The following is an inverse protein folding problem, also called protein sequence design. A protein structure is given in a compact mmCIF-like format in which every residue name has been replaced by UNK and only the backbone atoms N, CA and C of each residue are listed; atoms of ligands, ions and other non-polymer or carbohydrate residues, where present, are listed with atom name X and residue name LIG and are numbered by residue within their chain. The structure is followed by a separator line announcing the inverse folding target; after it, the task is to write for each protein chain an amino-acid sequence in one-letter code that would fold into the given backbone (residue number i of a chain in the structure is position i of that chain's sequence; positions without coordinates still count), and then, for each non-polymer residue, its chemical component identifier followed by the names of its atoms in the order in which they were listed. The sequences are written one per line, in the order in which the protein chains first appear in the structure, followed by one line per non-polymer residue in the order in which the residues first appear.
data_IF_036353114526
#
_entry.id   IF_036353114526
#
_cell.length_a   1.000
_cell.length_b   1.000
_cell.length_c   1.000
_cell.angle_alpha   90.00
_cell.angle_beta   90.00
_cell.angle_gamma   90.00
#
_symmetry.space_group_name_H-M   'P 1'
#
loop_
_entity.id
_entity.type
_entity.pdbx_description
1 polymer ?
#
# COMPACT_ATOMS: atom_id res chain seq x y z
N UNK A 1 -53.77 13.60 65.51
CA UNK A 1 -53.09 14.10 64.83
C UNK A 1 -51.59 13.57 64.75
N UNK A 2 -51.78 12.74 63.58
CA UNK A 2 -50.46 11.85 63.26
C UNK A 2 -50.35 11.18 61.95
N UNK A 3 -49.99 12.02 60.77
CA UNK A 3 -50.53 12.09 59.59
C UNK A 3 -48.47 11.16 59.23
N UNK A 4 -49.05 9.37 59.06
CA UNK A 4 -47.98 8.64 58.72
C UNK A 4 -47.70 8.60 56.82
N UNK A 5 -46.58 9.47 56.48
CA UNK A 5 -46.33 9.07 55.47
C UNK A 5 -45.74 8.28 54.86
N UNK A 6 -45.82 7.61 54.01
CA UNK A 6 -45.34 6.06 53.36
C UNK A 6 -44.13 6.93 52.12
N UNK A 7 -43.33 6.31 52.68
CA UNK A 7 -42.27 6.55 51.13
C UNK A 7 -42.44 6.20 50.03
N UNK A 8 -42.49 6.96 49.13
CA UNK A 8 -42.43 6.65 47.40
C UNK A 8 -41.18 6.08 46.99
N UNK A 9 -40.66 4.98 46.71
CA UNK A 9 -39.45 4.41 45.64
C UNK A 9 -39.68 5.11 44.27
N UNK A 10 -38.43 6.15 43.83
CA UNK A 10 -38.37 6.43 42.94
C UNK A 10 -37.56 5.59 42.42
N UNK A 11 -37.97 4.42 41.28
CA UNK A 11 -37.06 3.69 40.82
C UNK A 11 -36.01 4.38 39.49
N UNK A 12 -34.82 4.31 39.99
CA UNK A 12 -34.28 4.79 39.24
C UNK A 12 -33.76 4.04 37.52
N UNK A 13 -34.33 4.30 36.55
CA UNK A 13 -34.12 3.76 35.61
C UNK A 13 -32.44 4.16 34.48
N UNK A 14 -31.23 3.33 34.65
CA UNK A 14 -30.41 4.15 34.72
C UNK A 14 -30.63 3.30 32.89
N UNK A 15 -30.63 4.10 31.97
CA UNK A 15 -30.74 4.35 30.59
C UNK A 15 -28.71 4.40 30.51
N UNK A 16 -28.66 2.59 29.99
CA UNK A 16 -27.06 2.37 29.64
C UNK A 16 -27.00 3.27 28.13
N UNK A 17 -26.44 4.53 27.79
CA UNK A 17 -25.63 4.63 26.60
C UNK A 17 -24.79 3.81 25.75
N UNK A 18 -25.10 2.56 25.25
CA UNK A 18 -23.64 2.40 24.40
C UNK A 18 -23.16 2.86 23.85
N UNK A 19 -22.26 3.54 23.91
CA UNK A 19 -21.51 4.37 23.07
C UNK A 19 -20.36 3.12 21.92
N UNK A 20 -21.20 3.40 20.46
CA UNK A 20 -20.63 2.67 19.67
C UNK A 20 -19.04 3.41 19.29
N UNK A 21 -17.94 2.65 19.73
CA UNK A 21 -16.78 2.95 19.24
C UNK A 21 -16.75 2.77 17.51
N UNK A 22 -17.07 3.56 17.07
CA UNK A 22 -16.52 3.32 15.32
C UNK A 22 -14.96 3.33 15.03
N UNK A 23 -14.80 2.13 14.77
CA UNK A 23 -13.60 1.77 14.09
C UNK A 23 -12.87 2.74 13.12
N UNK A 24 -11.56 2.97 13.55
CA UNK A 24 -11.28 3.93 12.97
C UNK A 24 -10.56 3.07 11.51
N UNK A 25 -10.25 3.81 10.42
CA UNK A 25 -9.53 3.35 9.74
C UNK A 25 -8.07 4.28 9.36
N UNK A 26 -6.99 3.24 9.30
CA UNK A 26 -5.66 4.15 9.32
C UNK A 26 -5.85 3.75 7.49
N UNK A 27 -5.03 5.17 7.20
CA UNK A 27 -4.85 4.95 5.61
C UNK A 27 -3.27 6.06 5.54
N UNK A 28 -2.81 5.37 4.71
CA UNK A 28 -1.16 5.38 4.90
C UNK A 28 -1.14 5.96 3.36
N UNK A 29 -0.91 7.66 3.19
CA UNK A 29 -1.27 8.04 2.19
C UNK A 29 0.14 8.82 1.64
N UNK A 30 1.02 8.66 2.51
CA UNK A 30 2.85 9.35 2.01
C UNK A 30 2.28 11.10 2.68
N UNK A 31 1.53 11.75 2.71
CA UNK A 31 1.54 13.02 2.85
C UNK A 31 2.56 13.37 4.38
N UNK A 32 2.81 12.81 5.18
CA UNK A 32 3.94 12.62 5.85
C UNK A 32 5.27 13.00 5.76
N UNK A 33 5.40 12.22 4.87
CA UNK A 33 6.55 12.25 4.36
C UNK A 33 7.06 13.72 3.29
N UNK A 34 8.31 13.96 3.86
CA UNK A 34 9.21 15.58 3.71
C UNK A 34 10.14 14.96 2.17
N UNK A 35 8.39 15.56 1.13
CA UNK A 35 8.90 15.12 -0.66
C UNK A 35 9.12 16.87 -1.41
N UNK A 36 10.16 17.01 -1.55
CA UNK A 36 9.75 18.63 -2.63
C UNK A 36 8.90 18.68 -3.44
N UNK A 37 7.75 19.14 -3.54
CA UNK A 37 7.23 19.73 -5.15
C UNK A 37 7.42 18.95 -6.58
N UNK A 38 7.51 18.10 -7.28
CA UNK A 38 7.34 17.89 -8.35
C UNK A 38 9.08 16.77 -7.92
N UNK A 39 8.93 16.41 -6.70
CA UNK A 39 10.72 15.63 -6.08
C UNK A 39 10.18 14.37 -5.58
N UNK A 40 10.92 13.70 -5.29
CA UNK A 40 11.17 12.13 -4.11
C UNK A 40 11.93 12.36 -3.41
N UNK A 41 11.93 11.28 -2.27
CA UNK A 41 12.60 10.45 -1.57
C UNK A 41 13.18 9.03 -1.86
N UNK A 42 14.05 9.23 -2.13
CA UNK A 42 14.58 7.52 -2.80
C UNK A 42 15.62 7.06 -2.00
N UNK A 43 15.49 7.52 -0.18
CA UNK A 43 16.59 7.64 0.40
C UNK A 43 18.23 7.63 0.05
N UNK A 44 18.51 8.69 -0.99
CA UNK A 44 20.07 9.07 -0.93
C UNK A 44 20.53 10.14 0.52
N UNK A 45 19.72 9.80 2.01
CA UNK A 45 20.24 10.30 2.91
C UNK A 45 21.15 9.41 3.89
N UNK A 46 20.88 7.92 3.01
CA UNK A 46 21.30 6.63 3.49
C UNK A 46 20.59 6.01 4.74
N UNK A 47 18.98 6.37 5.12
CA UNK A 47 18.15 5.88 6.22
C UNK A 47 18.28 4.06 6.59
N UNK A 48 18.31 3.73 4.65
CA UNK A 48 17.72 2.46 4.75
C UNK A 48 16.25 2.55 4.70
N UNK A 49 15.23 3.41 5.31
CA UNK A 49 13.52 3.35 5.59
C UNK A 49 13.01 4.72 5.38
N UNK A 50 11.50 5.07 5.04
CA UNK A 50 11.20 6.17 5.43
C UNK A 50 10.21 5.47 6.48
N UNK A 51 9.40 6.59 7.09
CA UNK A 51 7.80 6.04 8.09
C UNK A 51 6.94 6.99 7.30
N UNK A 52 5.87 6.38 7.05
CA UNK A 52 5.05 7.04 7.02
C UNK A 52 3.85 6.66 7.98
N UNK A 53 2.70 7.01 8.60
CA UNK A 53 1.56 7.01 9.72
C UNK A 53 2.27 5.28 10.32
N UNK A 54 3.21 5.62 11.12
CA UNK A 54 3.55 4.47 11.80
C UNK A 54 4.34 3.12 11.03
N UNK A 55 4.11 3.00 9.61
CA UNK A 55 4.71 2.07 8.78
C UNK A 55 6.03 2.31 8.19
N UNK A 56 6.81 1.55 8.11
CA UNK A 56 8.14 1.93 8.00
C UNK A 56 8.60 1.11 6.44
N UNK A 57 8.52 2.17 5.37
CA UNK A 57 9.26 1.16 4.19
C UNK A 57 10.49 1.26 3.45
N UNK A 58 10.85 0.13 3.27
CA UNK A 58 12.37 -0.17 3.00
C UNK A 58 12.53 0.66 1.85
N UNK A 59 14.43 1.05 2.02
CA UNK A 59 14.61 1.64 0.95
C UNK A 59 15.98 0.74 1.10
N UNK A 60 16.67 0.96 -0.10
CA UNK A 60 18.57 0.88 -0.30
C UNK A 60 19.16 2.15 -0.98
N UNK A 61 20.21 2.97 -1.00
CA UNK A 61 20.50 3.21 -1.62
C UNK A 61 22.33 3.69 -1.80
N UNK A 62 22.50 3.52 -3.28
CA UNK A 62 24.18 3.60 -3.58
C UNK A 62 24.54 4.73 -4.40
N UNK A 63 25.73 5.56 -4.40
CA UNK A 63 25.95 6.38 -5.37
C UNK A 63 27.36 5.96 -5.58
N UNK A 64 28.14 4.66 -5.31
CA UNK A 64 29.50 4.97 -5.86
C UNK A 64 29.61 4.91 -7.43
N UNK A 65 28.79 4.21 -8.09
CA UNK A 65 28.51 4.30 -9.31
C UNK A 65 27.98 5.10 -10.17
N UNK A 66 26.92 6.23 -9.63
CA UNK A 66 25.76 7.08 -9.94
C UNK A 66 24.99 6.59 -8.83
N UNK A 67 23.72 7.51 -8.68
CA UNK A 67 22.74 7.16 -8.07
C UNK A 67 21.93 6.12 -8.27
N UNK A 68 21.65 4.87 -7.68
CA UNK A 68 21.23 3.88 -7.60
C UNK A 68 20.25 3.51 -6.48
N UNK A 69 19.12 3.18 -6.47
CA UNK A 69 18.36 3.13 -4.85
C UNK A 69 17.02 1.53 -5.27
N UNK A 70 16.91 0.78 -4.39
CA UNK A 70 15.82 -0.29 -4.44
C UNK A 70 15.00 -0.04 -3.36
N UNK A 71 13.97 -0.76 -3.28
CA UNK A 71 12.99 -0.82 -2.28
C UNK A 71 11.94 0.38 -3.02
N UNK A 72 11.24 0.77 -1.94
CA UNK A 72 10.70 2.19 -1.50
C UNK A 72 10.91 3.40 -1.86
N UNK A 73 10.23 4.38 -2.28
CA UNK A 73 10.85 5.68 -2.67
C UNK A 73 9.35 6.67 -2.37
N UNK A 74 9.48 8.04 -1.89
CA UNK A 74 8.14 8.59 -1.65
C UNK A 74 8.09 9.63 -2.64
N UNK A 75 7.00 10.24 -3.65
CA UNK A 75 7.16 11.27 -4.60
C UNK A 75 5.76 11.51 -5.10
N UNK A 76 6.60 13.12 -5.24
CA UNK A 76 5.26 13.91 -6.01
C UNK A 76 5.20 14.02 -7.20
N UNK A 77 6.43 13.48 -7.94
CA UNK A 77 6.49 13.72 -9.63
C UNK A 77 5.20 13.50 -10.28
N UNK A 78 4.99 14.14 -11.00
CA UNK A 78 3.67 14.38 -12.11
C UNK A 78 3.69 13.92 -13.46
N UNK A 79 4.80 13.75 -14.20
CA UNK A 79 5.41 13.64 -15.04
C UNK A 79 4.45 12.74 -16.26
N UNK A 80 3.62 12.36 -16.86
CA UNK A 80 3.03 11.26 -17.46
C UNK A 80 3.61 11.03 -18.75
N UNK A 81 4.16 11.54 -19.27
CA UNK A 81 4.43 11.79 -20.68
C UNK A 81 6.05 11.34 -20.94
N UNK A 82 6.66 11.52 -20.30
CA UNK A 82 8.22 10.85 -20.72
C UNK A 82 8.75 9.38 -20.23
N UNK A 83 9.06 8.62 -21.59
CA UNK A 83 9.50 7.45 -21.09
C UNK A 83 11.01 7.42 -20.74
N UNK A 84 10.87 6.38 -19.97
CA UNK A 84 12.78 5.87 -20.08
C UNK A 84 13.11 6.09 -18.34
N UNK A 85 13.79 5.49 -18.02
CA UNK A 85 14.14 5.43 -16.35
C UNK A 85 14.48 7.29 -16.06
N UNK A 86 14.89 7.79 -16.60
CA UNK A 86 14.49 9.39 -16.30
C UNK A 86 13.83 9.83 -15.36
N UNK A 87 11.95 8.78 -15.87
CA UNK A 87 10.85 9.05 -15.10
C UNK A 87 10.83 8.03 -14.17
N UNK A 88 11.26 7.13 -13.43
CA UNK A 88 11.21 6.14 -12.87
C UNK A 88 9.98 6.54 -11.70
N UNK A 89 10.24 8.28 -11.54
CA UNK A 89 9.82 8.21 -9.83
C UNK A 89 8.03 8.43 -10.22
N UNK A 90 7.48 8.69 -11.30
CA UNK A 90 6.17 9.31 -11.56
C UNK A 90 5.47 8.44 -11.28
N UNK A 91 4.25 8.45 -11.02
CA UNK A 91 2.96 7.37 -11.43
C UNK A 91 2.17 7.81 -12.23
N UNK A 92 1.81 6.46 -13.45
CA UNK A 92 0.76 7.13 -14.38
C UNK A 92 -0.20 8.06 -14.77
N UNK A 93 -1.26 8.09 -13.18
CA UNK A 93 -2.04 9.22 -12.95
C UNK A 93 -1.66 10.69 -13.01
N UNK A 94 -0.52 10.85 -12.70
CA UNK A 94 0.17 12.11 -12.26
C UNK A 94 0.19 12.35 -11.09
N UNK A 95 -0.91 11.83 -10.05
CA UNK A 95 -0.96 12.27 -8.67
C UNK A 95 -1.27 11.36 -7.73
N UNK A 96 -1.05 11.45 -6.93
CA UNK A 96 -1.57 10.53 -5.61
C UNK A 96 -3.59 10.55 -5.92
N UNK A 97 -3.87 9.25 -4.68
CA UNK A 97 -5.02 9.37 -5.07
C UNK A 97 -5.88 10.07 -4.34
N UNK A 98 -6.94 10.47 -5.11
CA UNK A 98 -8.19 11.42 -5.35
C UNK A 98 -7.30 12.76 -5.53
N UNK A 99 -5.87 13.19 -5.65
CA UNK A 99 -4.99 14.41 -6.30
C UNK A 99 -4.58 14.57 -4.43
N UNK A 100 -4.18 13.97 -3.97
CA UNK A 100 -3.18 13.76 -2.95
C UNK A 100 -2.01 13.95 -3.97
N UNK A 101 -0.41 14.57 -3.22
CA UNK A 101 0.50 14.94 -3.67
C UNK A 101 1.53 13.95 -3.71
N UNK A 102 1.50 13.19 -2.59
CA UNK A 102 2.66 12.15 -2.40
C UNK A 102 1.98 10.94 -2.52
N UNK A 103 3.06 9.73 -2.94
CA UNK A 103 2.78 8.49 -3.53
C UNK A 103 4.01 7.81 -3.09
N UNK A 104 3.70 6.42 -2.89
CA UNK A 104 4.91 5.22 -2.72
C UNK A 104 5.44 5.12 -4.38
N UNK A 105 6.71 5.06 -4.71
CA UNK A 105 7.04 4.09 -5.77
C UNK A 105 7.76 3.15 -5.42
N UNK A 106 7.24 1.61 -5.67
CA UNK A 106 8.18 0.21 -5.11
C UNK A 106 9.31 -0.46 -6.57
N UNK A 107 10.52 -0.35 -6.10
CA UNK A 107 11.66 -0.45 -7.41
C UNK A 107 12.17 -2.10 -6.83
N UNK A 108 11.63 -2.98 -7.79
CA UNK A 108 11.67 -4.42 -6.99
C UNK A 108 13.02 -5.03 -8.09
N UNK A 109 14.32 -4.37 -6.88
CA UNK A 109 15.36 -5.07 -7.33
C UNK A 109 16.33 -5.27 -6.09
N UNK A 110 17.25 -6.45 -6.21
CA UNK A 110 18.12 -6.71 -5.12
C UNK A 110 19.63 -6.66 -5.30
N UNK A 111 19.87 -5.61 -6.35
CA UNK A 111 21.65 -5.24 -6.65
C UNK A 111 21.76 -4.84 -5.58
N UNK A 112 22.05 -3.95 -4.39
CA UNK A 112 22.21 -3.48 -3.25
C UNK A 112 21.94 -4.60 -2.22
N UNK A 113 21.39 -5.46 -2.47
CA UNK A 113 20.73 -6.77 -0.66
C UNK A 113 19.97 -6.04 -0.12
N UNK A 114 19.35 -5.22 -0.52
CA UNK A 114 18.27 -4.46 0.31
C UNK A 114 16.91 -4.99 0.21
N UNK A 115 16.86 -6.75 -0.72
CA UNK A 115 15.47 -6.89 -1.14
C UNK A 115 14.80 -6.55 -1.10
N UNK A 116 13.68 -7.05 -1.81
CA UNK A 116 12.03 -7.00 -2.28
C UNK A 116 11.66 -5.71 -1.51
N UNK A 117 10.82 -4.80 -2.20
CA UNK A 117 10.53 -3.58 -1.65
C UNK A 117 9.64 -3.86 -0.52
N UNK A 118 9.63 -3.54 0.75
CA UNK A 118 8.85 -3.99 1.97
C UNK A 118 8.06 -3.14 3.12
N UNK A 119 7.23 -3.01 3.10
CA UNK A 119 6.14 -2.23 3.74
C UNK A 119 6.32 -3.05 5.51
N UNK A 120 6.81 -2.77 6.56
CA UNK A 120 7.01 -3.51 7.75
C UNK A 120 6.13 -2.26 9.04
N UNK A 121 4.91 -3.15 9.49
CA UNK A 121 4.06 -2.82 10.93
C UNK A 121 4.74 -2.85 11.89
N UNK A 122 4.90 -1.79 12.94
CA UNK A 122 5.39 -1.87 14.63
C UNK A 122 4.88 -2.87 15.07
N UNK A 123 3.80 -4.01 14.74
CA UNK A 123 3.63 -5.36 15.22
C UNK A 123 2.81 -5.91 14.37
N UNK A 124 2.07 -7.38 14.66
CA UNK A 124 1.16 -8.01 13.52
C UNK A 124 -0.32 -7.10 14.01
N UNK A 125 -0.82 -6.98 12.31
CA UNK A 125 -2.28 -6.19 12.09
C UNK A 125 -3.52 -6.93 11.49
N UNK A 126 -4.20 -7.16 11.52
CA UNK A 126 -5.39 -7.29 10.53
C UNK A 126 -5.67 -7.02 9.13
N UNK A 127 -5.52 -7.34 8.37
CA UNK A 127 -5.52 -6.82 6.94
C UNK A 127 -6.85 -6.46 7.12
N UNK A 128 -8.19 -7.71 7.46
CA UNK A 128 -9.25 -7.75 7.47
C UNK A 128 -10.37 -7.15 6.67
N UNK A 129 -11.76 -6.92 6.72
CA UNK A 129 -12.37 -6.59 5.50
C UNK A 129 -12.45 -4.92 5.66
N UNK A 130 -11.77 -4.22 4.12
CA UNK A 130 -11.26 -3.07 3.75
C UNK A 130 -9.65 -2.65 3.53
N UNK A 131 -8.75 -3.87 4.08
CA UNK A 131 -7.07 -3.54 4.21
C UNK A 131 -7.17 -3.82 2.55
N UNK A 132 -6.31 -3.19 2.11
CA UNK A 132 -5.83 -2.72 1.02
C UNK A 132 -4.94 -1.88 0.65
N UNK A 133 -4.67 -1.74 -0.70
CA UNK A 133 -3.72 -0.44 -1.35
C UNK A 133 -4.25 0.00 -2.25
N UNK A 134 -4.47 1.03 -3.51
CA UNK A 134 -4.56 1.42 -4.67
C UNK A 134 -3.14 1.25 -5.16
N UNK A 135 -3.19 1.04 -6.16
CA UNK A 135 -2.05 0.51 -6.57
C UNK A 135 -2.34 0.61 -8.50
N UNK A 136 -1.14 0.92 -9.05
CA UNK A 136 -0.65 1.23 -10.84
C UNK A 136 0.40 1.14 -11.22
N UNK A 137 0.52 1.61 -12.65
CA UNK A 137 1.70 1.31 -12.90
C UNK A 137 2.64 3.05 -12.32
N UNK A 138 3.85 3.14 -12.60
CA UNK A 138 4.93 3.95 -12.77
C UNK A 138 4.54 4.58 -14.63
N UNK A 139 4.77 5.78 -14.63
CA UNK A 139 4.95 6.29 -16.33
C UNK A 139 6.12 5.86 -16.36
N UNK A 140 7.10 5.50 -16.50
CA UNK A 140 8.36 4.39 -17.08
C UNK A 140 7.99 2.95 -17.24
N UNK A 141 7.15 2.47 -16.50
CA UNK A 141 6.48 0.78 -16.74
C UNK A 141 5.65 0.84 -17.90
N UNK A 142 4.83 1.91 -17.39
CA UNK A 142 3.58 2.02 -18.48
C UNK A 142 3.99 2.20 -19.71
N UNK A 143 4.56 3.59 -20.36
CA UNK A 143 5.02 4.10 -21.51
C UNK A 143 6.07 2.74 -22.02
N UNK A 144 7.11 1.66 -21.45
CA UNK A 144 7.65 0.91 -21.93
C UNK A 144 6.75 -0.08 -22.34
N UNK A 145 5.74 -0.72 -21.65
CA UNK A 145 5.02 -1.83 -21.90
C UNK A 145 4.10 -1.15 -23.41
N UNK A 146 3.67 0.19 -23.35
CA UNK A 146 2.84 0.80 -24.11
C UNK A 146 3.39 0.92 -26.17
N UNK A 147 5.01 1.54 -25.59
CA UNK A 147 5.55 1.78 -26.55
C UNK A 147 6.61 0.99 -27.05
N UNK A 148 7.48 0.09 -25.98
CA UNK A 148 8.14 -0.54 -25.87
C UNK A 148 9.45 0.58 -25.64
N UNK A 149 10.78 0.01 -25.57
CA UNK A 149 12.04 0.39 -25.38
C UNK A 149 13.26 -0.11 -26.00
N UNK A 150 14.46 0.76 -25.31
CA UNK A 150 15.75 -0.02 -25.77
C UNK A 150 16.21 -1.17 -25.24
N UNK A 151 15.40 -1.56 -24.20
CA UNK A 151 15.10 -2.67 -23.73
C UNK A 151 14.06 -3.94 -23.17
N UNK A 152 13.10 -3.46 -23.08
CA UNK A 152 11.68 -4.07 -23.34
C UNK A 152 10.94 -3.93 -24.70
N UNK A 153 10.25 -4.96 -25.29
CA UNK A 153 9.31 -4.62 -26.25
C UNK A 153 7.73 -4.46 -26.09
N UNK A 154 7.63 -3.78 -26.93
CA UNK A 154 6.16 -3.24 -26.79
C UNK A 154 5.04 -4.71 -26.35
N UNK A 155 4.20 -4.36 -25.41
CA UNK A 155 3.28 -5.60 -25.14
C UNK A 155 2.07 -5.46 -26.51
N UNK A 156 1.84 -6.87 -26.54
CA UNK A 156 0.89 -7.46 -27.77
C UNK A 156 1.73 -7.25 -29.33
N UNK A 157 2.94 -6.88 -28.71
CA UNK A 157 3.96 -7.11 -30.16
C UNK A 157 3.45 -5.91 -31.30
N UNK A 158 3.95 -6.28 -32.45
CA UNK A 158 3.41 -5.08 -33.58
C UNK A 158 2.49 -5.79 -34.37
N UNK A 159 2.01 -6.48 -33.77
CA UNK A 159 0.36 -7.14 -34.37
C UNK A 159 -1.23 -6.53 -33.12
N UNK A 160 -0.37 -6.86 -32.15
CA UNK A 160 -1.38 -6.83 -30.72
C UNK A 160 -1.66 -7.92 -30.49
N UNK A 161 -1.54 -8.90 -30.92
CA UNK A 161 -1.61 -10.52 -30.31
C UNK A 161 -0.50 -10.98 -29.74
N UNK A 162 0.39 -11.07 -29.31
CA UNK A 162 1.76 -11.20 -28.21
C UNK A 162 0.78 -11.13 -26.98
N UNK A 163 0.70 -12.50 -26.69
CA UNK A 163 0.57 -12.94 -25.00
C UNK A 163 1.46 -12.12 -24.12
N UNK A 164 0.88 -11.12 -23.49
CA UNK A 164 1.81 -10.12 -22.27
C UNK A 164 1.29 -10.16 -21.34
N UNK A 165 1.97 -9.78 -20.09
CA UNK A 165 1.55 -9.66 -19.13
C UNK A 165 2.60 -9.17 -17.91
N UNK A 166 2.03 -8.07 -16.80
CA UNK A 166 2.83 -7.66 -15.94
C UNK A 166 2.73 -7.54 -14.88
N UNK A 167 2.77 -8.51 -13.94
CA UNK A 167 2.38 -8.98 -12.54
C UNK A 167 2.85 -8.71 -11.34
N UNK A 168 2.28 -7.64 -10.38
CA UNK A 168 2.26 -7.41 -8.81
C UNK A 168 2.04 -8.30 -7.96
N UNK A 169 3.10 -9.02 -7.21
CA UNK A 169 2.64 -9.88 -6.31
C UNK A 169 2.81 -9.38 -5.14
N UNK A 170 1.90 -9.54 -4.01
CA UNK A 170 2.09 -8.71 -2.87
C UNK A 170 1.67 -10.39 -1.79
N UNK A 171 3.00 -10.17 -1.32
CA UNK A 171 2.85 -11.68 -0.06
C UNK A 171 2.99 -10.75 1.67
N UNK A 172 1.86 -11.40 1.93
CA UNK A 172 1.86 -11.41 3.52
C UNK A 172 2.37 -12.26 4.62
N UNK A 173 3.34 -11.15 5.47
CA UNK A 173 3.81 -12.23 6.38
C UNK A 173 3.52 -11.94 8.17
N UNK A 174 3.69 -13.18 8.87
CA UNK A 174 3.94 -13.18 10.32
C UNK A 174 5.01 -13.97 11.03
N UNK A 175 5.92 -12.70 11.07
CA UNK A 175 7.05 -13.47 11.73
C UNK A 175 8.30 -13.90 10.46
N UNK A 176 7.77 -15.47 10.53
CA UNK A 176 8.91 -15.94 9.41
C UNK A 176 7.91 -16.82 8.32
N UNK A 177 6.72 -16.83 8.66
CA UNK A 177 5.60 -17.49 7.69
C UNK A 177 4.75 -16.46 6.90
N UNK A 178 4.67 -16.85 5.61
CA UNK A 178 4.00 -16.49 5.02
C UNK A 178 2.80 -16.98 5.05
N UNK A 179 1.70 -15.81 5.04
CA UNK A 179 0.12 -15.67 5.17
C UNK A 179 -0.80 -16.16 4.33
N UNK A 180 0.14 -15.58 2.55
CA UNK A 180 -0.89 -15.44 1.67
C UNK A 180 0.15 -14.79 0.85
N UNK A 181 -0.76 -14.87 -0.60
CA UNK A 181 -0.41 -14.03 -1.74
C UNK A 181 -1.79 -13.65 -2.45
N UNK A 182 -1.49 -12.34 -3.18
CA UNK A 182 -2.24 -11.63 -3.91
C UNK A 182 -1.30 -11.73 -5.09
N UNK A 183 -2.11 -11.62 -6.28
CA UNK A 183 -2.01 -11.37 -7.53
C UNK A 183 -2.39 -9.55 -8.17
N UNK A 184 -2.32 -9.58 -9.02
CA UNK A 184 -2.60 -7.93 -9.35
C UNK A 184 -1.70 -7.96 -10.81
N UNK A 185 -2.28 -7.99 -12.27
CA UNK A 185 -1.69 -8.01 -13.37
C UNK A 185 -2.19 -5.70 -13.24
N UNK A 186 -0.82 -5.36 -13.37
CA UNK A 186 -0.73 -3.89 -13.87
C UNK A 186 -1.03 -3.94 -15.52
N UNK A 187 -0.76 -5.31 -16.10
CA UNK A 187 -1.42 -5.34 -17.48
C UNK A 187 -1.29 -6.66 -18.20
N UNK A 188 -2.03 -6.63 -18.74
CA UNK A 188 -2.81 -8.35 -19.32
C UNK A 188 -3.27 -8.12 -20.86
N UNK A 189 -2.37 -8.57 -21.79
CA UNK A 189 -2.61 -9.23 -23.24
C UNK A 189 -3.18 -10.47 -23.43
N UNK A 190 -3.67 -11.34 -22.84
CA UNK A 190 -3.83 -12.69 -22.72
C UNK A 190 -4.92 -12.93 -23.62
N UNK A 191 -5.60 -12.08 -23.70
CA UNK A 191 -7.34 -11.98 -24.09
C UNK A 191 -7.12 -12.50 -25.53
N UNK A 192 -8.04 -13.21 -25.89
CA UNK A 192 -8.76 -13.71 -26.98
C UNK A 192 -9.48 -12.74 -27.97
N UNK A 193 -10.17 -11.60 -27.45
CA UNK A 193 -10.14 -10.48 -27.81
C UNK A 193 -9.24 -9.37 -27.51
N UNK A 194 -8.44 -8.61 -28.12
CA UNK A 194 -7.26 -7.79 -27.90
C UNK A 194 -8.17 -6.49 -27.49
N UNK A 195 -9.06 -6.20 -27.65
CA UNK A 195 -9.94 -4.81 -27.06
C UNK A 195 -10.18 -4.88 -25.53
N UNK A 196 -9.69 -6.15 -24.85
CA UNK A 196 -9.90 -6.16 -23.73
C UNK A 196 -8.79 -6.22 -23.12
N UNK A 197 -7.48 -6.08 -23.90
CA UNK A 197 -6.29 -6.06 -23.20
C UNK A 197 -5.41 -4.29 -22.46
N UNK A 198 -5.29 -4.85 -21.35
CA UNK A 198 -4.94 -3.59 -20.94
C UNK A 198 -3.99 -2.96 -20.22
N UNK A 199 -3.12 -1.87 -20.17
CA UNK A 199 -2.23 -1.34 -19.20
C UNK A 199 -2.81 -0.41 -18.01
N UNK A 200 -2.76 -1.08 -16.81
CA UNK A 200 -3.66 -0.05 -15.70
C UNK A 200 -2.63 1.24 -15.83
N UNK A 201 -3.58 2.47 -16.18
CA UNK A 201 -3.38 3.92 -16.12
C UNK A 201 -3.85 4.42 -15.06
N UNK A 202 -4.66 4.22 -14.46
CA UNK A 202 -5.18 4.46 -13.35
C UNK A 202 -5.32 3.88 -11.73
N UNK A 203 -5.36 4.23 -10.36
CA UNK A 203 -5.45 4.02 -9.47
C UNK A 203 -6.55 3.11 -9.45
N UNK A 204 -6.17 1.71 -8.80
CA UNK A 204 -7.25 0.53 -8.55
C UNK A 204 -6.85 -0.08 -7.13
N UNK A 205 -7.85 -0.19 -6.77
CA UNK A 205 -8.15 -0.59 -5.11
C UNK A 205 -7.70 -1.88 -5.29
N UNK A 206 -6.66 -2.71 -4.76
CA UNK A 206 -6.58 -4.28 -4.32
C UNK A 206 -6.56 -4.60 -2.55
N UNK A 207 -7.57 -5.29 -2.80
CA UNK A 207 -7.75 -5.91 -1.50
C UNK A 207 -7.16 -7.17 -0.91
N UNK A 208 -6.67 -6.80 0.23
CA UNK A 208 -5.58 -7.40 1.33
C UNK A 208 -5.90 -8.12 2.15
N UNK A 209 -7.24 -8.09 2.13
CA UNK A 209 -8.72 -8.97 3.60
C UNK A 209 -7.62 -10.46 3.18
N UNK A 210 -7.81 -11.20 2.26
CA UNK A 210 -7.52 -12.34 2.31
C UNK A 210 -5.66 -13.31 2.68
N UNK A 211 -5.25 -11.92 3.15
CA UNK A 211 -4.06 -11.99 3.78
C UNK A 211 -3.68 -11.97 5.45
N UNK A 212 -5.04 -12.04 5.84
CA UNK A 212 -5.59 -12.10 7.52
C UNK A 212 -4.57 -11.06 8.43
N UNK A 213 -3.90 -11.73 9.30
CA UNK A 213 -2.67 -10.91 10.02
C UNK A 213 -1.64 -10.96 9.60
N UNK A 214 -0.85 -9.94 9.59
CA UNK A 214 0.51 -10.06 8.85
C UNK A 214 1.39 -8.58 9.89
N UNK A 215 2.71 -8.80 10.13
CA UNK A 215 3.84 -7.70 10.64
C UNK A 215 4.10 -7.40 9.18
N UNK A 216 4.44 -7.76 8.06
CA UNK A 216 4.86 -6.87 6.93
C UNK A 216 3.87 -7.56 5.74
N UNK A 217 4.46 -6.74 4.57
CA UNK A 217 4.21 -7.18 3.32
C UNK A 217 5.14 -7.18 2.16
N UNK A 218 5.19 -8.01 1.03
CA UNK A 218 6.77 -7.81 0.19
C UNK A 218 5.80 -7.40 -0.89
N UNK A 219 6.63 -6.64 -2.02
CA UNK A 219 5.86 -6.84 -2.69
C UNK A 219 7.13 -6.94 -4.39
N UNK A 220 6.93 -7.86 -5.06
CA UNK A 220 7.74 -8.49 -6.21
C UNK A 220 6.53 -8.67 -7.45
N UNK A 221 7.75 -8.76 -8.84
CA UNK A 221 7.26 -7.74 -9.93
C UNK A 221 7.76 -8.84 -10.45
N UNK A 222 7.00 -9.47 -11.91
CA UNK A 222 7.23 -10.57 -12.89
C UNK A 222 6.80 -9.84 -13.98
N UNK A 223 7.05 -10.04 -15.35
CA UNK A 223 6.37 -9.89 -16.53
C UNK A 223 6.89 -11.12 -17.81
N UNK A 224 5.98 -11.24 -18.65
CA UNK A 224 6.25 -11.86 -20.11
C UNK A 224 7.39 -11.60 -20.60
N UNK A 225 7.83 -10.39 -20.73
CA UNK A 225 8.93 -10.14 -21.26
C UNK A 225 10.70 -9.86 -20.54
N UNK A 226 10.67 -11.24 -20.96
CA UNK A 226 12.27 -11.37 -20.14
C UNK A 226 13.28 -12.04 -21.20
N UNK A 227 14.42 -11.31 -20.59
CA UNK A 227 15.88 -11.52 -21.88
C UNK A 227 16.50 -12.68 -20.12
N UNK A 228 17.84 -12.95 -21.47
CA UNK A 228 18.56 -13.50 -20.35
C UNK A 228 19.13 -13.29 -18.63
N UNK A 229 18.95 -11.59 -18.77
CA UNK A 229 19.22 -11.18 -17.90
C UNK A 229 18.36 -10.84 -16.52
N UNK A 230 17.24 -11.91 -16.77
CA UNK A 230 15.85 -10.94 -16.33
C UNK A 230 14.69 -10.34 -16.75
N UNK A 231 14.08 -10.16 -15.95
CA UNK A 231 13.12 -8.97 -16.90
C UNK A 231 13.46 -8.20 -17.64
N UNK A 232 13.40 -7.90 -18.71
CA UNK A 232 13.05 -6.25 -19.36
C UNK A 232 12.44 -5.47 -18.77
N UNK A 233 11.29 -5.87 -18.97
CA UNK A 233 10.04 -4.49 -18.23
C UNK A 233 10.53 -3.81 -17.14
N UNK A 234 10.47 -2.29 -17.06
CA UNK A 234 10.92 -1.71 -15.84
C UNK A 234 9.96 -2.30 -14.80
N UNK A 235 10.93 -2.92 -13.55
CA UNK A 235 10.35 -3.36 -12.41
C UNK A 235 10.01 -2.35 -11.23
N UNK A 236 8.93 -1.39 -11.63
CA UNK A 236 8.86 -0.44 -10.92
C UNK A 236 7.66 -0.67 -10.94
N UNK A 237 6.56 0.05 -10.07
CA UNK A 237 4.94 -0.46 -9.46
C UNK A 237 4.98 1.16 -8.70
N UNK A 238 3.29 1.58 -8.48
CA UNK A 238 3.25 2.97 -7.60
C UNK A 238 1.98 2.51 -6.98
N UNK A 239 2.08 3.13 -5.34
CA UNK A 239 1.11 2.42 -4.70
C UNK A 239 0.79 3.83 -3.54
N UNK A 240 -0.85 3.42 -3.39
CA UNK A 240 -0.85 5.02 -2.14
C UNK A 240 -2.17 4.45 -1.53
N UNK A 241 -2.57 5.34 -0.68
CA UNK A 241 -3.52 5.13 0.68
C UNK A 241 -3.44 3.55 0.69
N UNK A 242 -2.76 3.16 1.45
CA UNK A 242 -2.21 1.43 2.47
C UNK A 242 -3.20 1.72 3.60
N UNK A 243 -4.45 0.96 3.36
CA UNK A 243 -5.64 1.25 4.34
C UNK A 243 -5.46 -0.27 5.23
N UNK A 244 -5.39 0.55 6.66
CA UNK A 244 -5.68 -0.65 7.90
C UNK A 244 -6.74 -0.30 8.64
N UNK A 245 -7.31 -1.49 8.78
CA UNK A 245 -8.51 -1.28 9.17
C UNK A 245 -8.27 -1.37 10.87
N UNK A 246 -8.73 -1.00 11.53
CA UNK A 246 -8.23 -1.30 12.66
C UNK A 246 -9.11 -2.32 13.79
N UNK A 247 -8.02 -2.99 14.53
CA UNK A 247 -8.92 -4.14 15.35
C UNK A 247 -10.33 -4.18 16.51
N UNK A 248 -11.25 -4.71 15.34
CA UNK A 248 -12.59 -4.00 16.35
C UNK A 248 -12.69 -4.81 17.83
N UNK A 249 -11.70 -5.36 18.27
CA UNK A 249 -11.63 -5.46 19.57
C UNK A 249 -11.22 -5.01 20.89
N UNK A 250 -10.59 -3.79 20.92
CA UNK A 250 -10.08 -2.96 21.28
C UNK A 250 -10.96 -1.77 22.50
N UNK A 251 -12.09 -1.73 21.59
CA UNK A 251 -13.73 -1.16 21.71
C UNK A 251 -13.99 -1.79 23.03
N UNK A 252 -14.01 -2.82 23.38
CA UNK A 252 -14.75 -3.28 24.90
C UNK A 252 -13.77 -3.52 25.90
N UNK A 253 -12.64 -2.97 26.18
CA UNK A 253 -11.85 -3.25 27.30
C UNK A 253 -12.13 -1.49 28.20
N UNK A 254 -13.03 -0.62 27.44
CA UNK A 254 -13.27 0.97 27.84
C UNK A 254 -14.34 0.71 28.78
N UNK A 255 -15.30 -0.63 28.18
CA UNK A 255 -16.38 -0.62 29.07
C UNK A 255 -16.61 -1.03 30.25
N UNK A 256 -15.29 -2.13 30.63
CA UNK A 256 -15.51 -3.13 31.51
C UNK A 256 -14.81 -2.08 33.45
N UNK A 257 -13.44 -1.13 32.73
CA UNK A 257 -12.75 -0.49 34.00
C UNK A 257 -13.65 0.83 34.38
N UNK A 258 -14.76 1.23 33.49
CA UNK A 258 -15.53 2.11 34.10
C UNK A 258 -16.69 1.31 35.71
N UNK A 259 -17.01 0.39 35.47
CA UNK A 259 -18.15 -0.55 35.97
C UNK A 259 -17.37 -0.77 37.56
N UNK A 260 -15.87 -0.50 38.09
CA UNK A 260 -15.42 -1.29 38.93
C UNK A 260 -15.18 -0.41 39.82
N UNK A 261 -14.95 1.10 39.51
CA UNK A 261 -14.35 2.08 40.20
C UNK A 261 -15.68 2.41 41.36
N UNK A 262 -16.76 2.06 40.81
CA UNK A 262 -17.78 2.70 41.94
C UNK A 262 -18.20 2.44 43.20
N UNK A 263 -17.24 1.26 43.50
CA UNK A 263 -17.92 0.34 44.95
C UNK A 263 -16.85 -0.05 46.13
N UNK A 264 -15.85 1.15 46.19
CA UNK A 264 -15.12 1.42 47.12
C UNK A 264 -15.32 3.19 47.76
N UNK A 265 -16.19 3.63 48.26
CA UNK A 265 -16.78 4.26 49.59
C UNK A 265 -17.91 4.01 50.28
N UNK A 266 -18.12 3.43 51.12
CA UNK A 266 -18.80 3.49 52.48
C UNK A 266 -18.02 2.94 53.43
#
# INVERSE_FOLDING_TARGET
MTNKIQPVFIGLIAAANVAQSVASTVVINFEDVTVPPGGFYNGSDGSGKFTSSGVDFSNAYDDTFGPYWEGFAASSVSDTTTPGFGNQYAAFPGSGVAGSSNYAVGYTSNFLGGGAPTAEFGGTIDLGAGGGAWLTNTTYAALSMRDGDGFAKQFGGATGDDEDWFLLTIEGFDGVSSTGIIEFYLADFRFSDNSEDYIVDGWTFVDFSSLGEVDRLRFSLSSSDTGSSGMNTPAYFAMDNLTIPEPTSLSLIALSAGLVLRRRRG
#
